data_IF_753825504882
#
_entry.id   IF_753825504882
#
_cell.length_a   1.000
_cell.length_b   1.000
_cell.length_c   1.000
_cell.angle_alpha   90.00
_cell.angle_beta   90.00
_cell.angle_gamma   90.00
#
_symmetry.space_group_name_H-M   'P 1'
#
loop_
_entity.id
_entity.type
_entity.pdbx_description
1 polymer ?
#
# COMPACT_ATOMS: atom_id res chain seq x y z
N UNK A 1 -23.46 8.25 -47.58
CA UNK A 1 -23.92 6.71 -48.03
C UNK A 1 -22.13 6.37 -47.95
N UNK A 2 -21.63 6.17 -47.24
CA UNK A 2 -20.41 4.92 -46.97
C UNK A 2 -20.28 3.85 -48.18
N UNK A 3 -19.21 3.66 -48.37
CA UNK A 3 -18.28 2.23 -48.53
C UNK A 3 -17.67 2.71 -49.46
N UNK A 4 -15.94 2.18 -49.41
CA UNK A 4 -15.23 1.79 -48.76
C UNK A 4 -14.02 2.12 -48.75
N UNK A 5 -12.84 2.16 -47.57
CA UNK A 5 -11.76 0.73 -47.51
C UNK A 5 -11.09 0.68 -49.21
N UNK A 6 -10.16 0.59 -49.36
CA UNK A 6 -8.95 0.12 -48.70
C UNK A 6 -8.00 0.46 -49.72
N UNK A 7 -6.64 1.00 -49.75
CA UNK A 7 -5.44 0.24 -48.73
C UNK A 7 -4.53 1.29 -49.21
N UNK A 8 -3.48 1.66 -48.68
CA UNK A 8 -2.16 1.99 -47.88
C UNK A 8 -1.95 1.49 -46.42
N UNK A 9 -1.75 0.57 -46.39
CA UNK A 9 -1.02 0.08 -45.11
C UNK A 9 0.64 0.29 -45.65
N UNK A 10 1.31 1.21 -44.47
CA UNK A 10 2.58 1.50 -44.48
C UNK A 10 2.75 3.00 -43.26
N UNK A 11 2.51 2.94 -42.58
CA UNK A 11 3.07 3.51 -41.14
C UNK A 11 3.21 3.03 -40.11
N UNK A 12 3.51 1.71 -39.63
CA UNK A 12 4.23 1.47 -38.32
C UNK A 12 5.82 1.18 -38.64
N UNK A 13 6.64 1.76 -38.10
CA UNK A 13 6.47 1.83 -36.57
C UNK A 13 7.01 3.17 -35.77
N UNK A 14 6.32 3.31 -34.56
CA UNK A 14 6.91 4.05 -33.55
C UNK A 14 6.22 4.59 -32.62
N UNK A 15 5.32 3.22 -31.95
CA UNK A 15 4.55 3.41 -30.67
C UNK A 15 4.93 2.23 -29.68
N UNK A 16 5.84 1.31 -29.61
CA UNK A 16 6.74 0.71 -28.74
C UNK A 16 7.08 1.15 -27.84
N UNK A 17 7.58 2.40 -27.37
CA UNK A 17 8.06 3.22 -26.28
C UNK A 17 6.56 4.17 -24.98
N UNK A 18 5.45 3.81 -25.82
CA UNK A 18 4.26 4.27 -25.10
C UNK A 18 3.74 3.58 -24.06
N UNK A 19 3.43 2.27 -24.62
CA UNK A 19 3.05 1.39 -23.39
C UNK A 19 3.82 0.88 -22.21
N UNK A 20 4.87 1.23 -22.53
CA UNK A 20 5.30 1.56 -20.80
C UNK A 20 5.64 2.48 -19.86
N UNK A 21 5.60 3.61 -20.55
CA UNK A 21 5.57 4.95 -19.36
C UNK A 21 4.23 4.64 -19.26
N UNK A 22 2.81 4.36 -19.64
CA UNK A 22 1.54 4.38 -19.18
C UNK A 22 1.29 3.30 -18.65
N UNK A 23 1.95 2.32 -18.29
CA UNK A 23 1.80 0.94 -17.53
C UNK A 23 2.49 1.53 -16.17
N UNK A 24 3.79 1.99 -16.09
CA UNK A 24 4.62 2.72 -14.82
C UNK A 24 3.94 3.89 -14.47
N UNK A 25 3.24 4.36 -15.43
CA UNK A 25 2.47 6.12 -15.01
C UNK A 25 0.93 5.38 -13.83
N UNK A 26 0.28 4.32 -14.64
CA UNK A 26 -0.78 3.72 -13.77
C UNK A 26 0.13 3.07 -12.65
N UNK A 27 1.15 2.19 -12.74
CA UNK A 27 1.51 1.72 -11.18
C UNK A 27 1.50 2.74 -9.90
N UNK A 28 2.53 3.90 -10.21
CA UNK A 28 2.52 4.90 -9.56
C UNK A 28 1.27 4.80 -9.09
N UNK A 29 0.62 5.60 -9.69
CA UNK A 29 -0.95 6.15 -9.32
C UNK A 29 -1.69 5.30 -8.30
N UNK A 30 -1.50 3.72 -8.67
CA UNK A 30 -2.17 2.75 -8.00
C UNK A 30 -1.23 2.57 -6.82
N UNK A 31 0.12 2.39 -6.17
CA UNK A 31 1.16 2.72 -5.27
C UNK A 31 0.44 4.00 -4.25
N UNK A 32 0.15 5.26 -5.00
CA UNK A 32 -0.21 6.47 -4.15
C UNK A 32 -1.48 5.92 -3.58
N UNK A 33 -2.78 5.51 -4.25
CA UNK A 33 -3.44 5.54 -3.62
C UNK A 33 -3.37 4.30 -2.44
N UNK A 34 -2.65 3.51 -2.16
CA UNK A 34 -2.18 2.56 -0.87
C UNK A 34 -1.86 2.85 -0.28
N UNK A 35 -0.79 3.99 -0.40
CA UNK A 35 -0.59 5.25 0.58
C UNK A 35 -1.28 5.82 1.41
N UNK A 36 -2.33 6.04 0.53
CA UNK A 36 -2.92 7.60 1.25
C UNK A 36 -4.37 6.38 2.07
N UNK A 37 -4.51 4.92 1.41
CA UNK A 37 -5.54 3.81 2.16
C UNK A 37 -4.46 3.85 3.26
N UNK A 38 -3.09 3.70 3.77
CA UNK A 38 -2.31 2.98 4.58
C UNK A 38 -2.26 4.32 5.70
N UNK A 39 -2.49 5.78 5.16
CA UNK A 39 -2.34 6.56 6.06
C UNK A 39 -3.99 7.24 6.79
N UNK A 40 -4.75 6.66 5.97
CA UNK A 40 -6.26 6.62 6.53
C UNK A 40 -6.43 5.50 7.83
N UNK A 41 -6.01 4.38 7.77
CA UNK A 41 -5.56 3.19 8.62
C UNK A 41 -5.24 3.65 9.62
N UNK A 42 -4.09 3.49 9.20
CA UNK A 42 -3.24 4.14 10.78
C UNK A 42 -3.51 5.08 11.93
N UNK A 43 -4.14 6.34 10.70
CA UNK A 43 -5.11 7.36 11.96
C UNK A 43 -6.51 6.75 12.48
N UNK A 44 -7.37 5.83 12.32
CA UNK A 44 -7.88 5.04 12.34
C UNK A 44 -7.63 4.13 13.31
N UNK A 45 -6.24 3.55 13.54
CA UNK A 45 -5.78 2.79 14.30
C UNK A 45 -5.15 3.42 15.50
N UNK A 46 -4.62 5.16 15.13
CA UNK A 46 -4.17 5.73 16.43
C UNK A 46 -5.21 6.40 17.39
N UNK A 47 -6.69 6.58 16.59
CA UNK A 47 -7.85 7.26 17.30
C UNK A 47 -8.30 6.13 17.93
N UNK A 48 -8.00 5.02 17.75
CA UNK A 48 -8.60 3.90 18.70
C UNK A 48 -8.17 3.56 19.47
N UNK A 49 -6.40 3.37 19.54
CA UNK A 49 -5.46 3.21 20.73
C UNK A 49 -5.36 3.71 21.81
N UNK A 50 -6.48 5.68 21.95
CA UNK A 50 -6.90 6.30 22.61
C UNK A 50 -8.30 6.21 23.62
N UNK A 51 -8.85 5.27 22.79
CA UNK A 51 -9.90 5.05 23.52
C UNK A 51 -10.35 4.01 24.67
N UNK A 52 -10.83 4.27 25.67
CA UNK A 52 -10.90 3.41 26.99
C UNK A 52 -10.64 1.87 26.65
N UNK A 53 -9.96 1.39 27.57
CA UNK A 53 -10.22 -0.17 27.04
C UNK A 53 -11.30 -1.19 27.34
N UNK A 54 -12.16 -1.34 26.98
CA UNK A 54 -13.41 -2.07 27.26
C UNK A 54 -13.00 -2.87 28.33
N UNK A 55 -13.27 -3.05 29.58
CA UNK A 55 -12.47 -4.16 30.22
C UNK A 55 -13.59 -5.32 30.64
N UNK A 56 -14.44 -5.28 29.43
CA UNK A 56 -15.35 -6.51 29.13
C UNK A 56 -14.47 -7.75 28.03
N UNK A 57 -13.96 -6.93 27.08
CA UNK A 57 -13.59 -8.21 26.28
C UNK A 57 -12.03 -8.61 26.45
N UNK A 58 -12.14 -10.28 26.15
CA UNK A 58 -10.99 -11.27 26.55
C UNK A 58 -9.76 -10.83 25.73
N UNK A 59 -10.28 -10.46 23.75
CA UNK A 59 -9.00 -10.05 23.36
C UNK A 59 -9.20 -8.41 22.58
N UNK A 60 -8.09 -7.96 22.69
CA UNK A 60 -8.14 -6.48 21.99
C UNK A 60 -7.02 -6.18 21.26
N UNK A 61 -7.05 -5.39 19.80
CA UNK A 61 -6.62 -5.25 19.06
C UNK A 61 -5.20 -4.63 19.92
N UNK A 62 -4.24 -5.09 19.50
CA UNK A 62 -2.74 -4.43 19.39
C UNK A 62 -2.35 -3.06 18.71
N UNK A 63 -2.98 -2.23 19.07
CA UNK A 63 -3.09 -0.65 18.13
C UNK A 63 -1.90 -0.08 18.26
N UNK A 64 -1.05 -0.39 19.27
CA UNK A 64 0.68 0.13 19.06
C UNK A 64 1.25 -0.43 18.25
N UNK A 65 1.32 -1.83 17.72
CA UNK A 65 1.96 -3.02 17.17
C UNK A 65 0.83 -3.14 15.69
N UNK A 66 0.22 -2.31 15.26
CA UNK A 66 -0.69 -2.51 14.46
C UNK A 66 -0.27 -1.06 13.54
N UNK A 67 0.08 0.01 14.68
CA UNK A 67 0.73 1.01 14.03
C UNK A 67 2.06 1.01 13.08
N UNK A 68 2.34 0.16 13.60
CA UNK A 68 4.24 0.03 13.63
C UNK A 68 3.92 -0.25 12.25
N UNK A 69 3.82 -1.82 12.27
CA UNK A 69 3.22 -2.29 10.85
C UNK A 69 3.05 -1.83 10.01
N UNK A 70 1.90 -0.91 10.28
CA UNK A 70 1.25 -0.18 8.82
C UNK A 70 2.14 1.02 8.63
N UNK A 71 2.91 1.60 9.74
CA UNK A 71 4.00 2.65 8.92
C UNK A 71 5.08 1.84 8.14
N UNK A 72 5.37 0.58 8.29
CA UNK A 72 6.34 -0.23 7.94
C UNK A 72 6.13 -0.78 6.50
N UNK A 73 4.88 -0.90 6.06
CA UNK A 73 4.33 -1.12 4.95
C UNK A 73 4.54 -0.14 4.12
N UNK A 74 4.00 1.33 4.48
CA UNK A 74 3.72 2.18 3.71
C UNK A 74 5.50 2.89 3.46
N UNK A 75 6.61 2.85 4.34
CA UNK A 75 8.00 2.96 4.10
C UNK A 75 7.93 2.31 2.84
N UNK A 76 7.75 1.10 3.07
CA UNK A 76 8.18 0.31 1.54
C UNK A 76 7.63 0.40 0.34
N UNK A 77 6.46 0.99 0.35
CA UNK A 77 5.36 1.38 -0.79
C UNK A 77 6.00 2.98 -1.33
N UNK A 78 6.52 3.63 -0.30
CA UNK A 78 7.43 4.85 -0.71
C UNK A 78 8.76 4.71 -1.38
N UNK A 79 9.82 3.85 -0.88
CA UNK A 79 11.15 2.87 -1.32
C UNK A 79 10.72 2.53 -2.37
N UNK A 80 9.59 2.04 -2.78
CA UNK A 80 8.97 1.66 -4.15
C UNK A 80 9.38 2.70 -5.02
N UNK A 81 8.35 3.76 -4.76
CA UNK A 81 8.26 4.64 -5.71
C UNK A 81 9.30 5.62 -5.47
N UNK A 82 10.67 5.55 -4.88
CA UNK A 82 11.92 6.37 -4.63
C UNK A 82 12.76 5.60 -4.61
N UNK A 83 13.06 4.15 -5.58
CA UNK A 83 14.12 3.69 -5.15
C UNK A 83 15.86 4.56 -4.99
N UNK A 84 16.12 3.88 -3.55
CA UNK A 84 17.71 4.71 -3.41
C UNK A 84 18.30 3.14 -4.47
N UNK A 85 19.49 4.23 -4.59
CA UNK A 85 20.91 3.41 -5.26
C UNK A 85 22.00 2.67 -4.28
N UNK A 86 21.62 2.79 -2.40
CA UNK A 86 22.05 1.99 -1.58
C UNK A 86 21.11 0.66 -1.53
N UNK A 87 21.87 -0.33 -1.50
CA UNK A 87 21.82 -1.62 -0.71
C UNK A 87 20.73 -1.67 -0.33
N UNK A 88 19.24 -2.49 -0.18
CA UNK A 88 17.77 -2.26 0.48
C UNK A 88 18.51 -3.44 2.12
N UNK A 89 17.98 -2.12 2.92
CA UNK A 89 18.20 -2.60 4.03
C UNK A 89 17.38 -3.61 4.56
N UNK A 90 17.68 -4.21 5.59
CA UNK A 90 17.40 -5.44 5.71
C UNK A 90 15.85 -5.65 5.96
N UNK A 91 15.18 -6.49 5.58
CA UNK A 91 13.42 -6.44 5.68
C UNK A 91 13.35 -6.98 6.78
N UNK A 92 12.73 -5.83 8.03
CA UNK A 92 12.14 -6.07 9.38
C UNK A 92 11.01 -6.36 9.06
N UNK A 93 10.77 -7.86 10.13
CA UNK A 93 9.44 -8.69 9.63
C UNK A 93 8.25 -7.73 10.22
N UNK A 94 7.69 -8.29 9.80
CA UNK A 94 5.89 -7.79 10.13
C UNK A 94 4.93 -8.95 10.61
N UNK A 95 4.67 -8.54 12.19
CA UNK A 95 4.48 -9.54 13.13
C UNK A 95 3.05 -10.29 12.54
N UNK A 96 2.25 -10.07 12.41
CA UNK A 96 1.12 -10.67 11.56
C UNK A 96 -0.02 -11.25 13.24
N UNK A 97 0.15 -10.96 14.12
CA UNK A 97 -0.31 -11.17 15.22
C UNK A 97 -0.44 -9.50 15.99
N UNK A 98 -2.02 -9.51 15.95
CA UNK A 98 -2.31 -8.58 16.66
C UNK A 98 -3.05 -8.70 18.39
N UNK A 99 -3.37 -9.89 18.68
CA UNK A 99 -3.86 -9.98 19.84
C UNK A 99 -3.20 -9.94 21.22
N UNK A 100 -3.93 -8.81 22.00
CA UNK A 100 -3.61 -8.62 23.69
C UNK A 100 -4.39 -9.44 24.22
N UNK A 101 -3.99 -10.46 25.36
CA UNK A 101 -5.41 -11.16 26.04
C UNK A 101 -5.74 -10.08 26.91
N UNK A 102 -6.62 -9.50 27.36
CA UNK A 102 -6.94 -8.72 28.63
C UNK A 102 -6.64 -9.75 29.93
N UNK A 103 -5.47 -8.78 30.41
CA UNK A 103 -4.93 -9.41 32.25
C UNK A 103 -5.97 -9.96 32.90
N UNK A 104 -6.15 -11.30 32.67
CA UNK A 104 -6.98 -12.27 33.84
C UNK A 104 -5.81 -12.28 34.92
N UNK A 105 -5.83 -11.27 35.86
CA UNK A 105 -5.20 -11.45 37.22
C UNK A 105 -6.08 -12.87 37.71
N UNK A 106 -5.66 -13.39 37.65
CA UNK A 106 -5.34 -14.80 38.78
C UNK A 106 -6.37 -14.53 40.40
#
# INVERSE_FOLDING_TARGET
>A
MQICLSAVLICTPLLSSYARAAGTASEQANVEVMVRQLNALEAVAQRSADLPNESAQRYHLDYPRLVSDIARIRQGLQDYLTPSRAQPRDPVEISGHYNVSGDRTP
#
